data_IF_857493129525
#
_entry.id   IF_857493129525
#
_cell.length_a   1.000
_cell.length_b   1.000
_cell.length_c   1.000
_cell.angle_alpha   90.00
_cell.angle_beta   90.00
_cell.angle_gamma   90.00
#
_symmetry.space_group_name_H-M   'P 1'
#
loop_
_entity.id
_entity.type
_entity.pdbx_description
1 polymer ?
#
# COMPACT_ATOMS: atom_id res chain seq x y z
N UNK A 1 22.78 9.82 0.45
CA UNK A 1 21.49 9.64 -0.07
C UNK A 1 20.39 9.94 1.03
N UNK A 2 18.97 10.97 0.07
CA UNK A 2 18.69 11.55 0.39
C UNK A 2 17.01 10.93 -0.05
N UNK A 3 16.14 11.34 0.29
CA UNK A 3 14.35 11.20 0.21
C UNK A 3 13.66 12.38 0.10
N UNK A 4 12.84 12.74 -0.50
CA UNK A 4 11.84 13.57 -1.02
C UNK A 4 10.54 13.11 -0.60
N UNK A 5 9.83 13.70 0.20
CA UNK A 5 8.31 13.07 1.23
C UNK A 5 7.44 14.51 0.65
N UNK A 6 6.65 14.67 0.54
CA UNK A 6 5.60 15.14 0.51
C UNK A 6 4.69 15.39 2.06
N UNK A 7 4.08 16.39 1.92
CA UNK A 7 2.93 16.40 3.14
C UNK A 7 1.54 15.72 2.14
N UNK A 8 1.01 15.43 3.41
CA UNK A 8 -0.42 14.59 3.18
C UNK A 8 -1.63 15.35 2.64
N UNK A 9 -1.93 15.22 1.55
CA UNK A 9 -2.62 16.18 0.87
C UNK A 9 -1.96 17.64 -0.05
N UNK A 10 -1.16 17.16 -0.05
CA UNK A 10 0.19 17.90 -1.59
C UNK A 10 -1.38 18.20 -2.61
N UNK A 11 -1.27 19.44 -2.69
CA UNK A 11 -2.10 20.05 -4.39
C UNK A 11 -1.09 19.94 -5.39
N UNK A 12 0.29 19.42 -5.49
CA UNK A 12 1.20 19.45 -6.46
C UNK A 12 0.59 18.51 -7.68
N UNK A 13 0.21 19.27 -8.29
CA UNK A 13 -0.31 18.66 -9.89
C UNK A 13 0.97 18.22 -11.09
N UNK A 14 1.98 18.61 -10.49
CA UNK A 14 3.54 19.14 -12.12
C UNK A 14 4.48 18.99 -11.87
N UNK A 15 5.15 18.12 -11.82
CA UNK A 15 7.03 18.19 -11.72
C UNK A 15 7.48 18.91 -12.69
N UNK A 16 8.03 19.94 -12.34
CA UNK A 16 8.48 20.84 -13.94
C UNK A 16 9.80 20.39 -14.13
N UNK A 17 9.79 20.61 -16.02
CA UNK A 17 11.52 20.16 -16.32
C UNK A 17 12.53 20.96 -15.94
N UNK A 18 13.17 19.64 -15.63
CA UNK A 18 14.81 19.72 -14.79
C UNK A 18 14.36 20.16 -13.04
N UNK A 19 13.34 19.80 -12.82
CA UNK A 19 13.15 20.18 -10.82
C UNK A 19 14.30 19.26 -10.09
N UNK A 20 14.49 17.99 -10.69
CA UNK A 20 15.34 17.34 -9.86
C UNK A 20 16.64 17.03 -10.61
N UNK A 21 17.16 17.80 -11.86
CA UNK A 21 18.45 17.31 -12.27
C UNK A 21 19.21 17.64 -11.67
N UNK A 22 20.49 16.51 -12.15
CA UNK A 22 21.65 16.36 -11.44
C UNK A 22 21.51 16.53 -10.07
N UNK A 23 20.42 15.90 -9.22
CA UNK A 23 20.80 15.22 -7.97
C UNK A 23 21.42 14.04 -7.80
N UNK A 24 22.45 14.25 -7.61
CA UNK A 24 23.27 12.38 -7.93
C UNK A 24 22.42 12.13 -6.61
N UNK A 25 22.28 12.66 -4.95
CA UNK A 25 22.19 12.25 -3.96
C UNK A 25 20.97 12.00 -3.86
N UNK A 26 19.93 11.91 -4.38
CA UNK A 26 18.56 11.53 -4.28
C UNK A 26 18.26 9.99 -4.71
N UNK A 27 17.93 9.48 -3.68
CA UNK A 27 17.91 8.11 -3.51
C UNK A 27 16.36 7.68 -3.82
N UNK A 28 15.72 8.52 -3.73
CA UNK A 28 13.96 7.94 -3.31
C UNK A 28 13.19 8.97 -3.33
N UNK A 29 12.13 9.02 -3.80
CA UNK A 29 10.97 10.22 -4.14
C UNK A 29 9.91 9.81 -3.99
N UNK A 30 8.51 9.98 -3.14
CA UNK A 30 7.20 9.93 -3.05
C UNK A 30 6.12 10.69 -4.25
N UNK A 31 6.00 10.63 -5.19
CA UNK A 31 4.77 11.40 -6.09
C UNK A 31 3.73 11.57 -5.60
N UNK A 32 2.83 12.36 -5.06
CA UNK A 32 2.06 12.65 -4.29
C UNK A 32 0.49 12.22 -5.63
N UNK A 33 -0.64 12.31 -5.07
CA UNK A 33 -1.71 11.68 -5.74
C UNK A 33 -2.36 12.59 -6.79
N UNK A 34 -2.32 13.34 -6.53
CA UNK A 34 -2.32 14.98 -7.77
C UNK A 34 -1.26 14.98 -8.61
N UNK A 35 -0.31 14.54 -8.74
CA UNK A 35 1.24 14.63 -10.27
C UNK A 35 0.22 13.88 -11.60
N UNK A 36 -0.04 14.76 -12.09
CA UNK A 36 -0.84 14.43 -13.26
C UNK A 36 0.42 14.61 -14.36
N UNK A 37 1.62 15.25 -14.43
CA UNK A 37 2.93 15.04 -15.07
C UNK A 37 4.01 15.43 -14.48
N UNK A 38 5.07 14.97 -15.54
CA UNK A 38 6.34 14.87 -15.00
C UNK A 38 7.11 15.07 -16.52
N UNK A 39 7.89 16.47 -16.26
CA UNK A 39 8.56 17.79 -17.38
C UNK A 39 9.57 17.09 -17.85
N UNK A 40 10.35 18.01 -19.02
CA UNK A 40 11.82 17.54 -19.69
C UNK A 40 12.71 17.14 -18.83
N UNK A 41 13.36 16.03 -18.56
CA UNK A 41 14.75 16.01 -18.23
C UNK A 41 14.30 16.28 -16.47
N UNK A 42 12.92 16.24 -15.72
CA UNK A 42 12.64 16.63 -14.20
C UNK A 42 13.87 15.53 -13.40
N UNK A 43 14.17 14.37 -13.78
CA UNK A 43 14.96 13.49 -12.83
C UNK A 43 16.23 13.19 -13.35
N UNK A 44 16.62 13.81 -14.50
CA UNK A 44 18.19 13.20 -15.49
C UNK A 44 19.47 13.76 -14.64
N UNK A 45 19.60 12.59 -14.87
CA UNK A 45 21.52 12.80 -13.79
C UNK A 45 20.67 12.24 -12.77
N UNK A 46 19.91 12.00 -12.35
CA UNK A 46 19.93 11.65 -10.33
C UNK A 46 20.51 9.90 -10.58
N UNK A 47 21.64 10.06 -10.88
CA UNK A 47 22.11 9.04 -10.56
C UNK A 47 21.95 7.77 -9.27
N UNK A 48 21.71 8.05 -8.16
CA UNK A 48 21.48 7.20 -6.84
C UNK A 48 19.88 7.38 -6.96
N UNK A 49 18.98 7.26 -7.72
CA UNK A 49 17.55 7.18 -7.79
C UNK A 49 16.89 6.11 -8.54
N UNK A 50 16.54 5.25 -7.18
CA UNK A 50 16.63 3.62 -7.60
C UNK A 50 14.94 3.15 -7.07
N UNK A 51 14.37 4.13 -6.09
CA UNK A 51 13.26 4.06 -5.71
C UNK A 51 12.05 5.06 -5.79
N UNK A 52 11.15 5.13 -6.60
CA UNK A 52 9.51 5.77 -6.94
C UNK A 52 8.66 5.57 -6.71
N UNK A 53 7.78 6.04 -5.51
CA UNK A 53 6.68 5.35 -5.49
C UNK A 53 5.61 6.61 -5.72
N UNK A 54 4.76 5.93 -6.31
CA UNK A 54 3.28 6.81 -7.17
C UNK A 54 2.21 6.71 -6.23
N UNK A 55 1.80 7.41 -5.35
CA UNK A 55 0.65 7.55 -5.10
C UNK A 55 -0.54 7.83 -5.59
N UNK A 56 -0.20 7.55 -7.55
CA UNK A 56 -1.50 7.93 -8.24
C UNK A 56 -1.82 7.11 -9.14
N UNK A 57 -2.20 7.05 -10.14
CA UNK A 57 -2.54 6.79 -11.37
C UNK A 57 -0.68 7.26 -12.46
N UNK A 58 0.16 6.77 -13.19
CA UNK A 58 0.96 6.98 -14.22
C UNK A 58 0.51 8.50 -14.50
N UNK A 59 1.82 9.64 -14.43
CA UNK A 59 1.50 10.73 -14.75
C UNK A 59 1.85 10.84 -16.42
N UNK A 60 1.80 11.66 -17.15
CA UNK A 60 2.74 11.91 -18.58
C UNK A 60 4.24 12.28 -18.19
N UNK A 61 4.97 11.41 -18.92
CA UNK A 61 6.63 11.15 -18.59
C UNK A 61 6.95 12.02 -20.08
N UNK A 62 7.19 13.01 -19.82
CA UNK A 62 8.31 13.79 -21.13
C UNK A 62 9.67 13.37 -20.83
N UNK A 63 10.45 13.66 -22.38
CA UNK A 63 11.30 12.88 -22.64
C UNK A 63 12.55 13.38 -21.64
N UNK A 64 13.00 12.22 -21.91
CA UNK A 64 14.52 12.25 -20.59
C UNK A 64 14.07 12.29 -19.77
N UNK A 65 12.95 12.78 -19.09
CA UNK A 65 12.08 12.94 -17.48
C UNK A 65 13.20 11.95 -16.63
N UNK A 66 13.60 10.85 -16.67
CA UNK A 66 14.57 9.82 -16.21
C UNK A 66 15.42 8.91 -16.84
N UNK A 67 16.30 9.69 -17.75
CA UNK A 67 17.67 9.72 -18.13
C UNK A 67 18.70 9.50 -17.15
N UNK A 68 19.47 8.55 -17.30
CA UNK A 68 20.92 8.36 -16.63
C UNK A 68 20.43 8.10 -14.84
N UNK A 69 19.69 7.68 -14.53
CA UNK A 69 19.15 7.28 -12.90
C UNK A 69 19.52 5.92 -12.42
N UNK A 70 19.86 6.02 -11.63
CA UNK A 70 20.05 4.82 -10.91
C UNK A 70 19.97 3.48 -11.34
N UNK A 71 21.22 2.42 -11.05
CA UNK A 71 20.69 1.14 -11.71
C UNK A 71 19.65 0.47 -11.09
N UNK A 72 18.81 -0.48 -12.04
CA UNK A 72 17.92 -1.30 -11.87
C UNK A 72 16.56 -0.56 -10.81
N UNK A 73 16.24 0.43 -11.58
CA UNK A 73 15.04 1.38 -10.81
C UNK A 73 13.89 0.89 -10.86
N UNK A 74 13.20 0.62 -9.67
CA UNK A 74 11.67 0.48 -9.55
C UNK A 74 10.31 1.61 -9.21
N UNK A 75 9.63 1.67 -9.95
CA UNK A 75 8.52 1.90 -9.63
C UNK A 75 7.16 1.58 -8.97
N UNK A 76 7.41 2.14 -7.08
CA UNK A 76 6.39 1.89 -6.50
C UNK A 76 4.87 2.03 -6.89
N UNK A 77 3.82 0.92 -6.75
CA UNK A 77 2.35 1.65 -7.30
C UNK A 77 1.16 0.51 -6.41
N UNK A 78 0.64 1.60 -6.28
CA UNK A 78 -0.50 0.77 -6.05
C UNK A 78 -1.04 -0.06 -6.88
N UNK A 79 -2.02 -1.25 -6.26
CA UNK A 79 -2.16 -2.66 -7.54
C UNK A 79 -3.50 -2.18 -8.25
N UNK A 80 -3.83 -1.48 -7.74
CA UNK A 80 -5.40 -0.55 -8.64
C UNK A 80 -4.73 0.96 -9.63
N UNK A 81 -3.68 1.06 -9.26
CA UNK A 81 -2.76 2.56 -10.41
C UNK A 81 -2.69 1.80 -11.79
N UNK A 82 -3.72 2.63 -12.44
CA UNK A 82 -3.63 2.69 -13.83
C UNK A 82 -2.50 3.20 -14.94
N UNK A 83 -2.42 3.11 -15.63
CA UNK A 83 -0.98 4.01 -16.85
C UNK A 83 0.13 3.41 -17.07
N UNK A 84 0.48 2.71 -15.82
CA UNK A 84 1.84 2.38 -16.21
C UNK A 84 2.15 0.99 -17.11
N UNK A 85 1.89 1.25 -18.49
CA UNK A 85 2.00 0.63 -19.42
C UNK A 85 3.47 -0.22 -20.01
N UNK A 86 3.96 -1.12 -20.02
CA UNK A 86 4.86 -1.41 -19.97
C UNK A 86 5.46 -1.54 -21.67
N UNK A 87 6.48 -1.08 -22.07
CA UNK A 87 7.12 -1.34 -23.27
C UNK A 87 8.85 -2.48 -22.80
N UNK A 88 8.69 -3.23 -23.40
CA UNK A 88 9.92 -4.27 -22.80
C UNK A 88 10.32 -4.39 -21.30
N UNK A 89 9.10 -4.85 -20.68
CA UNK A 89 8.99 -5.10 -19.63
C UNK A 89 9.40 -3.98 -18.41
N UNK A 90 8.99 -2.82 -18.96
CA UNK A 90 9.55 -1.47 -18.08
C UNK A 90 8.55 -0.13 -18.53
N UNK A 91 8.44 0.40 -17.73
CA UNK A 91 7.80 2.00 -17.76
C UNK A 91 8.76 2.95 -17.56
N UNK A 92 8.84 3.68 -18.61
CA UNK A 92 9.96 5.24 -18.64
C UNK A 92 11.08 4.45 -17.90
N UNK A 93 11.68 3.30 -17.79
CA UNK A 93 13.12 3.03 -17.41
C UNK A 93 12.94 1.98 -16.33
N UNK A 94 11.97 1.95 -15.67
CA UNK A 94 11.52 1.43 -14.20
C UNK A 94 11.23 0.24 -14.20
N UNK A 95 11.29 -1.02 -13.76
CA UNK A 95 10.43 -2.33 -13.00
C UNK A 95 9.21 -1.78 -12.19
N UNK A 96 8.21 -2.17 -12.78
CA UNK A 96 6.87 -1.51 -12.48
C UNK A 96 6.76 -2.67 -10.62
N UNK A 97 6.97 -2.56 -9.60
CA UNK A 97 6.45 -3.14 -8.21
C UNK A 97 5.46 -2.35 -7.91
N UNK A 98 4.27 -3.55 -8.63
CA UNK A 98 2.96 -3.36 -7.77
C UNK A 98 2.85 -3.26 -6.37
N UNK A 99 2.87 -3.05 -5.57
CA UNK A 99 2.84 -2.93 -4.45
C UNK A 99 1.21 -3.33 -3.81
N UNK A 100 1.41 -4.51 -2.92
CA UNK A 100 -0.11 -4.84 -1.97
C UNK A 100 0.70 -3.74 -0.97
N UNK A 101 0.07 -2.68 -0.97
CA UNK A 101 0.54 -1.32 0.41
C UNK A 101 -0.40 -2.59 1.27
N UNK A 102 -0.04 -2.95 2.36
CA UNK A 102 -0.72 -2.86 3.67
C UNK A 102 -1.11 -1.49 3.87
N UNK A 103 -1.89 -0.96 3.74
CA UNK A 103 -2.71 0.35 3.60
C UNK A 103 -2.54 0.58 5.21
N UNK A 104 -2.03 1.56 5.24
CA UNK A 104 -2.72 2.75 6.26
C UNK A 104 -4.24 3.34 5.49
N UNK A 105 -5.06 2.51 6.17
CA UNK A 105 -6.45 3.15 5.87
C UNK A 105 -6.80 4.01 6.24
N UNK A 106 -6.10 5.43 5.83
CA UNK A 106 -7.01 7.01 6.30
C UNK A 106 -8.79 7.03 6.16
N UNK A 107 -9.30 7.47 7.12
CA UNK A 107 -10.28 7.09 7.26
C UNK A 107 -11.07 8.33 6.47
N UNK A 108 -12.07 7.93 5.14
CA UNK A 108 -13.25 8.73 4.47
C UNK A 108 -14.33 7.95 4.37
N UNK A 109 -15.12 8.46 4.24
CA UNK A 109 -16.56 7.46 4.94
C UNK A 109 -17.36 7.07 3.34
N UNK A 110 -18.14 5.76 4.19
CA UNK A 110 -18.77 5.07 3.74
C UNK A 110 -18.26 3.13 3.32
N UNK A 111 -18.33 2.16 4.02
CA UNK A 111 -18.13 0.54 4.58
C UNK A 111 -17.07 0.56 3.50
N UNK A 112 -15.86 0.16 4.22
CA UNK A 112 -14.63 0.24 3.09
C UNK A 112 -15.14 -1.69 3.16
N UNK A 113 -15.09 -1.98 1.90
CA UNK A 113 -14.68 -3.27 1.69
C UNK A 113 -13.21 -3.35 1.51
N UNK A 114 -12.73 -4.28 2.48
CA UNK A 114 -11.35 -4.34 2.68
C UNK A 114 -10.82 -5.54 1.24
N UNK A 115 -9.75 -5.18 1.08
CA UNK A 115 -9.10 -6.19 -0.13
C UNK A 115 -7.86 -6.96 0.92
N UNK A 116 -8.00 -8.06 0.36
CA UNK A 116 -7.28 -9.61 0.89
C UNK A 116 -6.80 -9.84 0.02
N UNK A 117 -4.96 -9.53 -0.56
CA UNK A 117 -5.10 -10.86 -1.77
C UNK A 117 -4.05 -12.21 -1.16
N UNK A 118 -3.09 -11.68 0.15
CA UNK A 118 -2.04 -12.54 0.55
C UNK A 118 -2.54 -13.02 1.93
N UNK A 119 -1.65 -13.37 2.79
CA UNK A 119 -1.74 -14.16 4.22
C UNK A 119 -1.45 -12.07 5.23
N UNK A 120 -2.67 -11.82 5.96
CA UNK A 120 -2.61 -11.28 6.67
C UNK A 120 -2.32 -11.15 8.40
N UNK A 121 -1.81 -10.84 9.08
CA UNK A 121 -1.82 -10.94 10.37
C UNK A 121 -3.15 -10.15 11.13
N UNK A 122 -3.26 -11.09 12.31
CA UNK A 122 -4.90 -10.25 12.75
C UNK A 122 -4.46 -8.82 13.94
N UNK A 123 -3.19 -8.11 13.94
CA UNK A 123 -2.84 -6.97 13.94
C UNK A 123 -3.17 -5.91 13.21
N UNK A 124 -2.75 -6.43 11.72
CA UNK A 124 -3.16 -5.59 10.23
C UNK A 124 -4.42 -5.49 10.16
N UNK A 125 -5.13 -6.77 10.23
CA UNK A 125 -6.13 -5.98 10.46
C UNK A 125 -6.87 -5.75 11.07
N UNK A 126 -6.39 -5.57 12.03
CA UNK A 126 -7.20 -4.61 13.13
C UNK A 126 -7.20 -3.19 13.14
N UNK A 127 -6.06 -2.93 12.79
CA UNK A 127 -5.86 -1.70 12.07
C UNK A 127 -6.32 -0.78 10.79
N UNK A 128 -6.53 -1.83 9.79
CA UNK A 128 -7.07 -1.44 8.50
C UNK A 128 -8.74 -0.95 8.77
N UNK A 129 -9.02 -2.15 9.97
CA UNK A 129 -10.95 -1.80 9.89
C UNK A 129 -11.34 -0.61 11.24
N UNK A 130 -10.08 -0.31 11.31
CA UNK A 130 -9.92 1.23 12.01
C UNK A 130 -10.54 0.50 13.46
N UNK A 131 -10.06 -0.77 14.24
CA UNK A 131 -10.31 -1.11 15.89
C UNK A 131 -9.13 -0.73 16.38
N UNK A 132 -9.66 0.40 17.60
CA UNK A 132 -8.54 0.96 18.10
C UNK A 132 -7.97 -0.13 19.21
N UNK A 133 -6.88 -0.26 19.60
CA UNK A 133 -6.42 -1.20 21.07
C UNK A 133 -5.85 -0.56 21.39
N UNK A 134 -5.18 -0.80 22.54
CA UNK A 134 -4.08 -0.75 23.71
C UNK A 134 -2.96 -1.82 23.35
N UNK A 135 -1.87 -1.10 23.49
CA UNK A 135 -0.44 -1.83 23.10
C UNK A 135 -0.50 -3.58 23.78
N UNK A 136 -1.03 -3.51 24.69
CA UNK A 136 -0.88 -4.81 25.70
C UNK A 136 -2.07 -5.84 25.39
N UNK A 137 -3.23 -5.49 24.57
CA UNK A 137 -4.60 -6.28 24.14
C UNK A 137 -3.90 -7.66 23.11
N UNK A 138 -4.50 -8.55 23.40
CA UNK A 138 -4.82 -9.69 22.23
C UNK A 138 -5.54 -9.31 21.06
N UNK A 139 -5.38 -9.76 19.99
CA UNK A 139 -5.98 -9.76 18.70
C UNK A 139 -5.94 -10.99 18.20
N UNK A 140 -7.59 -11.67 18.20
CA UNK A 140 -7.19 -12.56 17.41
C UNK A 140 -8.70 -12.38 16.05
N UNK A 141 -8.31 -13.49 15.39
CA UNK A 141 -9.57 -13.54 14.01
C UNK A 141 -10.56 -14.88 14.03
N UNK A 142 -11.52 -14.85 13.56
CA UNK A 142 -12.29 -16.19 13.22
C UNK A 142 -13.06 -15.84 11.98
N UNK A 143 -12.92 -16.76 10.59
CA UNK A 143 -13.43 -17.10 9.77
C UNK A 143 -14.51 -17.71 9.79
N UNK A 144 -15.83 -17.31 9.12
CA UNK A 144 -17.38 -17.63 9.47
C UNK A 144 -17.48 -19.19 8.38
N UNK A 145 -17.75 -20.33 9.17
CA UNK A 145 -18.03 -21.04 8.54
C UNK A 145 -18.28 -21.19 6.83
N UNK A 146 -19.33 -20.23 6.43
CA UNK A 146 -19.71 -20.06 5.16
C UNK A 146 -18.73 -19.61 4.26
N UNK A 147 -17.96 -18.63 4.87
CA UNK A 147 -16.60 -18.43 4.17
C UNK A 147 -15.19 -18.87 4.04
N UNK A 148 -15.49 -20.03 4.81
CA UNK A 148 -13.97 -20.96 4.93
C UNK A 148 -13.28 -21.43 3.51
N UNK A 149 -14.02 -21.49 2.03
CA UNK A 149 -13.94 -21.89 1.03
C UNK A 149 -13.33 -20.63 0.43
N UNK A 150 -13.49 -19.43 0.61
CA UNK A 150 -12.62 -18.09 0.18
C UNK A 150 -11.36 -17.69 0.97
N UNK A 151 -11.42 -18.09 2.45
CA UNK A 151 -10.23 -17.51 3.34
C UNK A 151 -10.30 -18.82 4.46
N UNK A 152 -9.08 -18.78 5.30
CA UNK A 152 -9.40 -19.26 6.52
C UNK A 152 -8.38 -18.20 7.80
N UNK A 153 -8.00 -18.74 8.60
CA UNK A 153 -6.72 -18.45 9.65
C UNK A 153 -5.89 -19.53 10.01
N UNK A 154 -4.82 -19.49 9.26
CA UNK A 154 -3.66 -20.21 10.08
C UNK A 154 -2.39 -19.65 10.50
N UNK A 155 -2.13 -19.98 11.53
CA UNK A 155 -1.08 -19.56 12.34
C UNK A 155 -1.28 -18.03 12.69
N UNK A 156 -2.47 -17.51 13.02
CA UNK A 156 -2.72 -16.78 13.74
C UNK A 156 -3.26 -15.45 12.42
N UNK A 157 -2.88 -15.80 11.01
CA UNK A 157 -3.02 -15.09 9.90
C UNK A 157 -3.88 -15.07 8.96
N UNK A 158 -4.78 -14.15 8.48
CA UNK A 158 -5.96 -14.58 7.59
C UNK A 158 -5.03 -15.04 6.51
N UNK A 159 -5.48 -16.29 6.23
CA UNK A 159 -5.45 -16.72 4.93
C UNK A 159 -6.41 -16.75 3.39
N UNK A 160 -5.99 -16.39 2.40
CA UNK A 160 -6.93 -16.12 1.44
C UNK A 160 -6.46 -17.26 0.87
N UNK A 161 -7.84 -17.97 -0.43
CA UNK A 161 -7.73 -19.63 -0.32
C UNK A 161 -8.48 -19.65 -2.31
N UNK A 162 -9.27 -18.29 -2.22
CA UNK A 162 -10.00 -17.94 -3.68
C UNK A 162 -10.72 -16.66 -3.33
N UNK A 163 -10.42 -16.23 -4.72
CA UNK A 163 -11.58 -14.74 -4.76
C UNK A 163 -12.74 -14.87 -4.37
N UNK A 164 -13.43 -13.61 -3.79
CA UNK A 164 -14.54 -13.69 -3.54
C UNK A 164 -14.38 -12.97 -1.88
N UNK A 165 -16.25 -12.94 -1.32
CA UNK A 165 -16.07 -12.72 -0.06
C UNK A 165 -15.72 -13.52 1.14
N UNK A 166 -15.15 -12.92 1.69
CA UNK A 166 -15.00 -13.18 3.40
C UNK A 166 -15.03 -12.84 4.02
N UNK A 167 -16.41 -13.58 5.20
CA UNK A 167 -16.32 -12.64 6.25
C UNK A 167 -15.92 -13.31 7.51
N UNK A 168 -14.99 -12.08 8.25
CA UNK A 168 -14.49 -12.51 9.64
C UNK A 168 -14.82 -11.71 10.65
N UNK A 169 -14.61 -12.46 11.63
CA UNK A 169 -14.77 -11.95 13.14
C UNK A 169 -13.45 -11.58 13.95
N UNK A 170 -13.08 -10.23 14.00
CA UNK A 170 -12.09 -9.73 14.92
C UNK A 170 -12.42 -9.60 16.45
N UNK A 171 -11.71 -9.81 17.38
CA UNK A 171 -11.59 -10.27 18.83
C UNK A 171 -10.41 -9.72 19.22
N UNK A 172 -11.03 -8.45 20.33
CA UNK A 172 -9.94 -7.72 20.89
C UNK A 172 -10.10 -8.05 22.30
N UNK A 173 -8.94 -8.54 23.17
CA UNK A 173 -9.14 -8.56 24.63
C UNK A 173 -8.04 -7.81 25.12
N UNK A 174 -8.56 -7.13 26.00
CA UNK A 174 -7.72 -6.43 26.95
C UNK A 174 -6.88 -7.17 27.79
N UNK A 175 -5.71 -6.48 28.75
CA UNK A 175 -5.06 -7.73 29.36
C UNK A 175 -5.36 -7.45 30.81
N UNK A 176 -5.73 -8.93 31.15
CA UNK A 176 -6.47 -9.32 32.55
C UNK A 176 -5.86 -9.00 33.73
N UNK A 177 -6.14 -7.78 34.89
CA UNK A 177 -5.94 -7.42 35.62
C UNK A 177 -6.32 -8.34 36.89
N UNK A 178 -5.38 -8.61 37.87
CA UNK A 178 -5.63 -9.09 38.85
C UNK A 178 -7.06 -8.58 39.55
N UNK A 179 -6.78 -10.10 40.07
CA UNK A 179 -8.59 -10.12 40.27
C UNK A 179 -9.89 -10.32 39.51
N UNK A 180 -9.82 -9.55 38.35
CA UNK A 180 -10.89 -8.94 37.14
C UNK A 180 -10.80 -9.91 35.80
N UNK A 181 -12.15 -10.06 35.62
CA UNK A 181 -11.93 -11.13 34.02
C UNK A 181 -11.73 -9.99 33.23
N UNK A 182 -10.99 -10.53 31.86
CA UNK A 182 -10.67 -9.73 31.02
C UNK A 182 -11.85 -9.46 29.69
N UNK A 183 -11.69 -7.82 29.91
CA UNK A 183 -12.94 -7.29 29.08
C UNK A 183 -12.34 -7.61 27.35
N UNK A 184 -13.79 -8.12 26.41
CA UNK A 184 -13.61 -8.52 25.19
C UNK A 184 -14.58 -7.93 24.23
N UNK A 185 -14.14 -7.67 23.14
CA UNK A 185 -15.38 -7.14 22.15
C UNK A 185 -15.03 -7.97 20.85
N UNK A 186 -15.84 -7.76 20.11
CA UNK A 186 -15.95 -8.63 18.78
C UNK A 186 -16.05 -7.91 17.45
N UNK A 187 -15.67 -7.55 16.55
CA UNK A 187 -16.03 -6.62 15.36
C UNK A 187 -16.36 -7.54 14.20
N UNK A 188 -17.05 -7.78 13.78
CA UNK A 188 -17.73 -8.81 12.15
C UNK A 188 -17.15 -7.34 10.64
N UNK A 189 -16.48 -8.15 10.02
CA UNK A 189 -16.43 -6.99 8.58
C UNK A 189 -16.00 -8.58 7.97
N UNK A 190 -16.16 -7.63 6.85
CA UNK A 190 -16.76 -8.28 5.39
C UNK A 190 -15.49 -7.97 4.17
N UNK A 191 -14.26 -9.06 4.35
CA UNK A 191 -13.48 -8.64 3.31
C UNK A 191 -13.46 -9.46 1.92
N UNK A 192 -12.92 -8.44 0.38
CA UNK A 192 -12.88 -9.22 -0.87
C UNK A 192 -11.59 -9.73 -0.73
N UNK A 193 -11.47 -10.77 -0.97
CA UNK A 193 -10.76 -11.50 -1.37
C UNK A 193 -10.26 -11.41 -2.47
N UNK A 194 -9.68 -11.20 -3.41
CA UNK A 194 -9.15 -11.03 -5.04
C UNK A 194 -8.26 -12.20 -5.52
N UNK A 195 -8.20 -12.90 -6.84
CA UNK A 195 -7.91 -14.12 -7.02
C UNK A 195 -6.26 -14.12 -6.89
N UNK A 196 -5.23 -14.74 -6.67
CA UNK A 196 -4.35 -14.89 -6.40
C UNK A 196 -3.95 -15.71 -8.28
N UNK A 197 -3.20 -14.50 -9.07
CA UNK A 197 -2.44 -15.58 -10.12
C UNK A 197 -1.33 -15.55 -10.10
#
# INVERSE_FOLDING_TARGET
MVSVTFESGSKLTTILASAFNSTYSLASIEIPYGVTSIGIAAFEWAGSLTNVTFLGNAPTVETRAFANIGASPAAHVSFTATGFTLTDDKWNGFTVAREFEDQKITADRVAHTIYVRTSYAAKSIATAVSVTRTSKAKVSLKVASSSKKICKVSKGKLKTLKSGSCKVTIKIQEPKKKGKLPKSKSYKHTFLVMDIK
#
